data_IF_531331115320
#
_entry.id   IF_531331115320
#
_cell.length_a   1.000
_cell.length_b   1.000
_cell.length_c   1.000
_cell.angle_alpha   90.00
_cell.angle_beta   90.00
_cell.angle_gamma   90.00
#
_symmetry.space_group_name_H-M   'P 1'
#
loop_
_entity.id
_entity.type
_entity.pdbx_description
1 polymer ?
#
# COMPACT_ATOMS: atom_id res chain seq x y z
N UNK A 1 34.45 19.46 14.70
CA UNK A 1 34.09 18.88 13.88
C UNK A 1 33.11 17.67 14.18
N UNK A 2 31.93 18.19 13.99
CA UNK A 2 30.75 16.74 14.37
C UNK A 2 30.05 17.02 13.53
N UNK A 3 30.41 15.58 12.43
CA UNK A 3 29.88 15.16 10.97
C UNK A 3 30.49 13.86 11.10
N UNK A 4 29.63 13.10 11.41
CA UNK A 4 29.81 11.53 11.32
C UNK A 4 28.52 10.80 11.96
N UNK A 5 28.25 10.87 12.82
CA UNK A 5 27.17 10.52 13.68
C UNK A 5 25.94 10.23 12.65
N UNK A 6 24.64 11.56 12.21
CA UNK A 6 23.74 11.76 11.43
C UNK A 6 23.52 11.22 10.37
N UNK A 7 24.54 11.26 9.67
CA UNK A 7 24.51 10.93 8.15
C UNK A 7 24.99 9.02 8.17
N UNK A 8 25.47 8.38 8.87
CA UNK A 8 25.10 6.88 9.12
C UNK A 8 24.28 6.38 9.77
N UNK A 9 23.47 7.37 10.69
CA UNK A 9 22.06 7.07 10.91
C UNK A 9 20.90 7.08 9.94
N UNK A 10 20.93 7.87 9.35
CA UNK A 10 20.26 8.31 8.17
C UNK A 10 20.23 7.70 6.98
N UNK A 11 21.59 7.09 6.56
CA UNK A 11 22.03 5.76 5.78
C UNK A 11 21.39 4.54 6.29
N UNK A 12 21.42 4.31 7.41
CA UNK A 12 21.19 2.91 8.27
C UNK A 12 19.40 2.66 7.95
N UNK A 13 19.03 4.06 8.51
CA UNK A 13 17.31 4.49 8.09
C UNK A 13 16.82 3.87 6.89
N UNK A 14 17.24 4.78 5.81
CA UNK A 14 16.91 4.55 4.58
C UNK A 14 17.00 3.37 4.03
N UNK A 15 18.29 2.60 4.49
CA UNK A 15 17.95 0.94 4.07
C UNK A 15 17.02 -0.09 4.76
N UNK A 16 16.36 0.07 6.21
CA UNK A 16 15.59 -0.44 6.86
C UNK A 16 14.55 0.15 6.23
N UNK A 17 14.10 1.50 5.83
CA UNK A 17 13.05 1.78 5.14
C UNK A 17 12.52 0.41 3.60
N UNK A 18 13.76 1.13 2.90
CA UNK A 18 13.98 0.66 1.46
C UNK A 18 13.44 -1.27 1.93
N UNK A 19 14.25 -1.92 2.63
CA UNK A 19 14.27 -3.08 3.06
C UNK A 19 12.81 -3.63 3.20
N UNK A 20 11.82 -2.75 4.59
CA UNK A 20 10.88 -3.22 4.93
C UNK A 20 10.04 -2.78 3.87
N UNK A 21 10.12 -1.83 3.11
CA UNK A 21 8.78 -1.29 2.17
C UNK A 21 9.17 -2.34 1.25
N UNK A 22 9.97 -2.82 0.19
CA UNK A 22 10.77 -3.66 -0.44
C UNK A 22 9.93 -5.38 -0.43
N UNK A 23 10.18 -5.70 1.19
CA UNK A 23 9.57 -7.15 1.47
C UNK A 23 8.01 -7.03 1.63
N UNK A 24 7.73 -5.85 1.57
CA UNK A 24 5.68 -5.47 1.73
C UNK A 24 5.46 -5.34 0.53
N UNK A 25 5.60 -5.08 -0.92
CA UNK A 25 5.57 -5.09 -2.16
C UNK A 25 5.79 -6.20 -3.24
N UNK A 26 7.64 -6.76 -3.06
CA UNK A 26 8.30 -7.95 -3.74
C UNK A 26 7.12 -8.70 -4.47
N UNK A 27 6.50 -9.26 -4.04
CA UNK A 27 5.19 -10.82 -4.33
C UNK A 27 4.89 -10.00 -5.47
N UNK A 28 3.37 -8.74 -4.65
CA UNK A 28 2.64 -7.92 -5.75
C UNK A 28 3.44 -7.76 -7.53
N UNK A 29 4.87 -7.33 -7.28
CA UNK A 29 5.56 -6.59 -8.59
C UNK A 29 5.48 -8.44 -9.24
N UNK A 30 6.59 -8.81 -8.47
CA UNK A 30 6.63 -10.93 -8.82
C UNK A 30 5.02 -11.49 -9.77
N UNK A 31 4.40 -11.04 -8.74
CA UNK A 31 3.18 -11.75 -9.64
C UNK A 31 2.20 -10.87 -10.59
N UNK A 32 2.86 -9.83 -10.76
CA UNK A 32 1.69 -8.53 -11.78
C UNK A 32 0.68 -8.11 -11.11
N UNK A 33 0.46 -8.14 -9.97
CA UNK A 33 -0.45 -7.29 -8.98
C UNK A 33 -0.28 -6.04 -8.92
N UNK A 34 0.07 -5.44 -9.47
CA UNK A 34 1.04 -3.99 -9.58
C UNK A 34 0.57 -2.91 -10.84
N UNK A 35 -0.20 -1.46 -10.43
CA UNK A 35 -0.27 -1.15 -11.45
C UNK A 35 0.74 0.49 -11.65
N UNK A 36 1.32 0.74 -12.48
CA UNK A 36 2.77 2.10 -12.69
C UNK A 36 2.16 2.81 -13.63
N UNK A 37 1.64 4.16 -13.18
CA UNK A 37 1.19 5.03 -14.42
C UNK A 37 2.70 5.59 -14.51
N UNK A 38 3.00 5.90 -15.81
CA UNK A 38 4.08 6.83 -16.30
C UNK A 38 3.78 7.85 -16.87
N UNK A 39 4.52 9.05 -17.08
CA UNK A 39 4.42 10.32 -18.43
C UNK A 39 5.11 9.41 -19.19
N UNK A 40 5.12 10.81 -20.28
CA UNK A 40 5.99 10.68 -21.69
C UNK A 40 7.09 10.60 -21.68
N UNK A 41 7.84 11.05 -20.39
CA UNK A 41 8.72 11.27 -20.21
C UNK A 41 9.84 9.92 -19.23
N UNK A 42 8.71 9.29 -19.07
CA UNK A 42 8.98 7.42 -18.34
C UNK A 42 8.63 7.73 -16.61
N UNK A 43 8.58 9.25 -16.44
CA UNK A 43 8.80 9.53 -14.92
C UNK A 43 6.86 8.78 -13.98
N UNK A 44 7.32 8.45 -12.98
CA UNK A 44 6.11 7.57 -12.44
C UNK A 44 6.01 8.53 -11.46
N UNK A 45 3.94 8.06 -12.05
CA UNK A 45 3.31 9.47 -11.19
C UNK A 45 2.13 8.91 -10.58
N UNK A 46 2.27 7.08 -10.57
CA UNK A 46 1.04 7.17 -9.02
C UNK A 46 1.55 5.05 -9.89
N UNK A 47 1.14 4.86 -8.25
CA UNK A 47 1.86 3.55 -8.28
C UNK A 47 0.78 3.18 -7.42
N UNK A 48 0.17 1.74 -7.67
CA UNK A 48 -0.68 0.44 -6.47
C UNK A 48 -0.39 -0.75 -6.86
N UNK A 49 -0.63 -0.96 -5.47
CA UNK A 49 -0.44 -2.93 -5.51
C UNK A 49 -0.83 -3.46 -4.48
N UNK A 50 -1.51 -4.55 -5.33
CA UNK A 50 -2.90 -5.06 -4.15
C UNK A 50 -2.32 -6.91 -4.08
N UNK A 51 -2.92 -7.66 -2.80
CA UNK A 51 -3.11 -9.36 -2.92
C UNK A 51 -4.38 -9.40 -3.51
N UNK A 52 -4.41 -10.60 -4.10
CA UNK A 52 -5.70 -11.20 -4.21
C UNK A 52 -5.80 -12.44 -3.68
N UNK A 53 -6.69 -12.26 -2.20
CA UNK A 53 -6.65 -13.10 -1.08
C UNK A 53 -7.92 -13.75 -1.12
N UNK A 54 -8.21 -14.60 -0.50
CA UNK A 54 -9.35 -15.62 -0.01
C UNK A 54 -10.23 -14.74 1.11
N UNK A 55 -10.91 -15.40 1.46
CA UNK A 55 -11.55 -14.75 2.99
C UNK A 55 -11.25 -15.42 4.14
N UNK A 56 -10.66 -15.97 3.81
CA UNK A 56 -9.78 -16.25 5.72
C UNK A 56 -8.64 -15.46 5.65
N UNK A 57 -7.68 -15.14 4.95
CA UNK A 57 -6.58 -14.61 4.64
C UNK A 57 -6.91 -13.02 4.86
N UNK A 58 -8.11 -12.89 4.16
CA UNK A 58 -8.62 -11.71 4.40
C UNK A 58 -9.25 -11.05 5.59
N UNK A 59 -9.74 -12.23 6.35
CA UNK A 59 -10.49 -11.77 8.02
C UNK A 59 -9.46 -12.14 8.85
N UNK A 60 -7.87 -12.19 8.63
CA UNK A 60 -6.77 -12.15 9.43
C UNK A 60 -6.05 -10.82 9.35
N UNK A 61 -6.17 -10.55 7.68
CA UNK A 61 -5.90 -8.94 7.62
C UNK A 61 -6.51 -7.92 8.39
N UNK A 62 -7.65 -8.07 8.34
CA UNK A 62 -9.08 -7.04 8.83
C UNK A 62 -8.74 -7.19 10.57
N UNK A 63 -8.48 -8.04 10.81
CA UNK A 63 -8.77 -8.36 12.37
C UNK A 63 -7.31 -8.56 13.31
N UNK A 64 -6.38 -8.89 12.57
CA UNK A 64 -5.24 -9.21 13.74
C UNK A 64 -4.11 -8.22 12.62
N UNK A 65 -3.04 -8.05 13.66
CA UNK A 65 -1.74 -7.66 13.26
C UNK A 65 -1.19 -8.47 11.85
N UNK A 66 -2.00 -8.78 10.82
CA UNK A 66 -1.19 -9.84 9.80
C UNK A 66 -0.64 -9.66 8.39
N UNK A 67 0.70 -10.62 8.71
CA UNK A 67 1.00 -9.49 7.21
C UNK A 67 0.98 -11.05 6.02
N UNK A 68 0.71 -10.78 5.43
CA UNK A 68 0.63 -11.99 3.79
C UNK A 68 1.46 -12.82 3.85
N UNK A 69 1.67 -14.13 3.56
CA UNK A 69 2.65 -14.96 3.35
C UNK A 69 3.11 -14.85 2.21
N UNK A 70 4.03 -15.49 1.40
CA UNK A 70 4.22 -15.66 -0.17
C UNK A 70 2.99 -15.83 -1.08
N UNK A 71 2.41 -17.35 -0.16
CA UNK A 71 1.39 -18.42 -1.16
C UNK A 71 0.37 -17.56 -0.91
N UNK A 72 -0.05 -16.77 -0.19
CA UNK A 72 -1.07 -16.03 0.03
C UNK A 72 -1.21 -14.91 -0.62
N UNK A 73 -0.52 -14.22 -1.32
CA UNK A 73 -0.88 -13.07 -2.29
C UNK A 73 -1.79 -13.38 -3.47
N UNK A 74 -2.10 -14.60 -3.97
CA UNK A 74 -2.64 -14.88 -5.04
C UNK A 74 -3.75 -16.13 -4.99
N UNK A 75 -4.14 -16.36 -3.89
CA UNK A 75 -4.82 -17.50 -3.74
C UNK A 75 -6.28 -17.13 -3.41
N UNK A 76 -7.00 -16.15 -3.51
CA UNK A 76 -8.56 -15.71 -3.97
C UNK A 76 -8.96 -14.70 -4.59
N UNK A 77 -10.21 -14.08 -4.36
CA UNK A 77 -10.97 -13.08 -5.60
C UNK A 77 -11.21 -11.69 -4.41
N UNK A 78 -10.51 -11.80 -3.61
CA UNK A 78 -10.60 -10.30 -2.37
C UNK A 78 -9.46 -9.32 -3.29
N UNK A 79 -9.18 -8.47 -3.00
CA UNK A 79 -8.74 -7.59 -3.45
C UNK A 79 -8.16 -6.89 -1.84
N UNK A 80 -7.26 -6.94 -1.43
CA UNK A 80 -6.30 -6.27 -0.40
C UNK A 80 -5.20 -5.32 -0.62
N UNK A 81 -5.49 -3.74 -0.74
CA UNK A 81 -4.27 -2.92 -1.67
C UNK A 81 -3.42 -2.77 -0.43
N UNK A 82 -2.29 -2.61 -0.85
CA UNK A 82 -1.11 -2.57 0.39
C UNK A 82 -0.41 -1.00 0.31
N UNK A 83 -0.03 -0.72 -0.88
CA UNK A 83 -0.43 0.56 -1.67
C UNK A 83 -0.82 1.23 -2.27
N UNK A 84 -1.21 2.44 -2.66
CA UNK A 84 -1.99 2.93 -3.60
C UNK A 84 -0.93 4.60 -3.44
N UNK A 85 -0.67 5.45 -4.18
CA UNK A 85 0.22 6.34 -4.10
C UNK A 85 -0.43 7.34 -5.09
N UNK A 86 -0.62 8.19 -5.71
CA UNK A 86 -1.37 9.20 -6.66
C UNK A 86 -0.90 10.79 -6.17
N UNK A 87 0.08 11.24 -6.14
CA UNK A 87 0.61 12.43 -5.74
C UNK A 87 -0.30 13.82 -6.47
N UNK A 88 -0.43 13.46 -8.08
CA UNK A 88 -1.43 14.09 -9.01
C UNK A 88 -2.56 14.26 -8.82
N UNK A 89 -3.38 15.21 -9.62
CA UNK A 89 -4.44 15.90 -9.51
C UNK A 89 -5.43 14.28 -10.55
N UNK A 90 -4.70 13.40 -11.24
CA UNK A 90 -5.47 12.56 -11.93
C UNK A 90 -6.16 11.05 -11.51
N UNK A 91 -6.77 11.35 -9.68
CA UNK A 91 -6.74 9.91 -8.93
C UNK A 91 -7.55 9.60 -9.50
N UNK A 92 -8.73 9.81 -10.22
CA UNK A 92 -9.76 9.27 -10.66
C UNK A 92 -9.87 8.70 -12.25
N UNK A 93 -8.67 8.97 -12.99
CA UNK A 93 -8.14 8.21 -13.84
C UNK A 93 -7.39 7.12 -13.91
N UNK A 94 -6.67 7.22 -12.80
CA UNK A 94 -5.67 6.31 -12.26
C UNK A 94 -6.69 5.30 -11.45
N UNK A 95 -7.73 5.34 -10.59
CA UNK A 95 -8.56 4.73 -10.30
C UNK A 95 -9.07 4.06 -10.87
N UNK A 96 -9.54 4.46 -11.92
CA UNK A 96 -10.59 3.52 -13.17
C UNK A 96 -9.52 2.27 -13.96
N UNK A 97 -8.03 2.88 -13.96
CA UNK A 97 -7.09 2.23 -14.79
C UNK A 97 -6.65 0.97 -13.50
N UNK A 98 -6.55 1.26 -12.74
CA UNK A 98 -6.54 0.11 -11.15
C UNK A 98 -7.62 -0.93 -10.95
N UNK A 99 -8.91 -0.15 -11.23
CA UNK A 99 -9.98 -1.08 -11.45
C UNK A 99 -10.03 -2.29 -12.56
N UNK A 100 -9.58 -1.66 -13.40
CA UNK A 100 -9.78 -2.55 -14.72
C UNK A 100 -9.19 -3.99 -14.06
N UNK A 101 -7.99 -3.77 -13.67
CA UNK A 101 -7.32 -4.79 -13.21
C UNK A 101 -7.61 -5.62 -12.01
N UNK A 102 -9.39 -5.56 -11.73
CA UNK A 102 -9.69 -6.47 -10.87
C UNK A 102 -11.01 -7.05 -10.99
N UNK A 103 -11.61 -8.26 -9.95
CA UNK A 103 -12.61 -8.84 -10.04
C UNK A 103 -13.75 -7.97 -9.99
N UNK A 104 -14.97 -7.89 -11.20
CA UNK A 104 -15.74 -6.64 -10.94
C UNK A 104 -16.53 -7.05 -9.65
N UNK A 105 -16.50 -8.29 -9.05
CA UNK A 105 -17.62 -8.36 -7.69
C UNK A 105 -16.65 -8.82 -6.14
N UNK A 106 -15.36 -8.23 -6.29
CA UNK A 106 -14.06 -8.35 -5.93
C UNK A 106 -14.46 -7.40 -4.41
N UNK A 107 -14.41 -8.33 -2.94
CA UNK A 107 -14.09 -7.15 -2.30
C UNK A 107 -12.96 -6.65 -1.69
N UNK A 108 -12.95 -5.14 -1.89
CA UNK A 108 -12.02 -4.51 -1.97
C UNK A 108 -11.49 -3.54 -0.60
N UNK A 109 -10.48 -4.04 0.08
CA UNK A 109 -10.20 -3.20 1.51
C UNK A 109 -9.21 -3.07 1.13
N UNK A 110 -8.49 -1.57 2.30
CA UNK A 110 -7.17 -1.09 2.31
C UNK A 110 -6.91 -0.66 3.77
N UNK A 111 -5.80 -0.78 3.73
CA UNK A 111 -5.71 0.14 5.23
C UNK A 111 -5.16 1.38 5.13
N UNK A 112 -5.45 2.49 5.78
CA UNK A 112 -5.92 3.96 5.77
C UNK A 112 -5.41 4.52 7.05
N UNK A 113 -4.05 5.12 7.52
CA UNK A 113 -2.87 5.25 8.47
C UNK A 113 -3.61 6.98 8.45
N UNK A 114 -4.35 7.65 9.03
CA UNK A 114 -4.51 8.45 9.23
C UNK A 114 -3.30 9.40 10.62
N UNK A 115 -3.01 10.20 10.55
CA UNK A 115 -2.01 11.19 11.40
C UNK A 115 -2.69 12.08 12.07
N UNK A 116 -3.11 11.96 13.37
CA UNK A 116 -3.90 12.75 14.38
C UNK A 116 -2.88 13.70 15.49
N UNK A 117 -3.74 14.29 15.94
CA UNK A 117 -3.37 15.03 17.15
C UNK A 117 -3.90 14.37 18.20
N UNK A 118 -3.25 14.48 19.26
CA UNK A 118 -4.18 13.69 20.67
C UNK A 118 -4.15 14.86 21.91
N UNK A 119 -4.88 14.90 22.44
CA UNK A 119 -5.48 15.88 23.58
C UNK A 119 -4.48 16.55 24.17
N UNK A 120 -2.96 15.95 24.31
CA UNK A 120 -1.42 16.92 24.64
C UNK A 120 -0.90 17.26 23.27
N UNK A 121 -1.42 17.46 21.96
CA UNK A 121 -0.88 18.04 20.94
C UNK A 121 -0.11 16.85 20.50
N UNK A 122 0.43 15.90 21.05
CA UNK A 122 1.20 14.81 20.37
C UNK A 122 0.39 14.24 19.02
N UNK A 123 1.53 13.82 18.05
CA UNK A 123 1.24 13.63 16.70
C UNK A 123 1.09 12.13 16.85
N UNK A 124 0.00 11.56 16.88
CA UNK A 124 -0.05 10.15 16.91
C UNK A 124 -0.97 8.94 15.67
N UNK A 125 -0.21 8.06 15.03
CA UNK A 125 -0.88 7.24 14.04
C UNK A 125 -2.10 7.05 14.52
N UNK A 126 -3.13 6.80 13.57
CA UNK A 126 -4.71 6.45 13.74
C UNK A 126 -5.02 5.00 12.74
N UNK A 127 -4.68 3.75 12.68
CA UNK A 127 -4.68 2.88 11.50
C UNK A 127 -6.72 2.98 11.76
N UNK A 128 -7.11 2.94 10.56
CA UNK A 128 -8.51 2.54 9.83
C UNK A 128 -8.43 1.66 9.09
N UNK A 129 -9.38 0.87 9.13
CA UNK A 129 -9.34 -0.17 7.52
C UNK A 129 -10.82 0.54 6.91
N UNK A 130 -10.77 0.80 5.59
CA UNK A 130 -11.74 0.68 5.12
C UNK A 130 -12.01 -0.04 3.87
N UNK A 131 -13.21 -0.48 4.04
CA UNK A 131 -13.72 -1.27 2.67
C UNK A 131 -14.04 -0.30 1.21
N UNK A 132 -13.60 -0.74 0.70
CA UNK A 132 -13.80 0.75 -0.49
C UNK A 132 -14.51 0.18 -1.65
N UNK A 133 -15.60 0.06 -0.82
CA UNK A 133 -17.15 0.24 -2.06
C UNK A 133 -17.20 1.21 -2.86
N UNK A 134 -16.41 1.27 -3.81
CA UNK A 134 -17.04 2.09 -4.92
C UNK A 134 -16.93 3.41 -4.76
N UNK A 135 -16.53 3.75 -3.38
CA UNK A 135 -16.43 5.02 -2.46
C UNK A 135 -14.50 5.16 -2.08
N UNK A 136 -14.04 5.42 -3.36
CA UNK A 136 -12.90 5.90 -3.47
C UNK A 136 -13.15 7.68 -3.37
N UNK A 137 -14.05 8.36 -2.53
CA UNK A 137 -13.69 9.62 -2.60
C UNK A 137 -13.26 10.31 -1.94
#
# INVERSE_FOLDING_TARGET
MHFGCQDNQNYIANIIIFVVFFSRISEGILLGQYKLIRNNKDMPLAFAVWARVDDKTLDKILHEDYKIAADEWNNGNNIFVLEYICPFKHIFQFHREVRKSWPNKAKIYATRIKVTKNAKGKIVPYKRIMRLVNNLY
#
